data_IF_673268607751
#
_entry.id   IF_673268607751
#
_cell.length_a   1.000
_cell.length_b   1.000
_cell.length_c   1.000
_cell.angle_alpha   90.00
_cell.angle_beta   90.00
_cell.angle_gamma   90.00
#
_symmetry.space_group_name_H-M   'P 1'
#
loop_
_entity.id
_entity.type
_entity.pdbx_description
1 polymer ?
#
# COMPACT_ATOMS: atom_id res chain seq x y z
N UNK A 1 -16.18 30.78 59.93
CA UNK A 1 -15.21 30.91 58.93
C UNK A 1 -15.61 30.63 57.36
N UNK A 2 -15.74 31.56 56.75
CA UNK A 2 -16.43 31.74 55.57
C UNK A 2 -15.96 30.87 54.58
N UNK A 3 -16.30 29.96 54.02
CA UNK A 3 -15.40 29.01 52.42
C UNK A 3 -16.04 30.10 51.22
N UNK A 4 -15.53 30.60 50.15
CA UNK A 4 -15.95 30.88 49.23
C UNK A 4 -15.88 30.35 48.29
N UNK A 5 -17.13 30.01 47.15
CA UNK A 5 -16.96 28.98 46.33
C UNK A 5 -17.22 29.71 45.45
N UNK A 6 -16.01 29.66 44.09
CA UNK A 6 -15.69 30.73 43.09
C UNK A 6 -16.52 29.38 41.92
N UNK A 7 -17.49 29.79 41.39
CA UNK A 7 -18.15 29.28 40.21
C UNK A 7 -17.13 29.69 39.04
N UNK A 8 -16.75 28.87 38.25
CA UNK A 8 -16.06 29.30 37.00
C UNK A 8 -17.58 28.54 35.83
N UNK A 9 -17.70 29.56 35.16
CA UNK A 9 -18.72 29.75 34.24
C UNK A 9 -18.35 28.88 32.82
N UNK A 10 -18.59 27.99 32.49
CA UNK A 10 -18.45 27.70 31.03
C UNK A 10 -18.34 28.36 29.30
N UNK A 11 -17.91 28.89 28.97
CA UNK A 11 -18.32 29.65 27.39
C UNK A 11 -19.48 28.25 26.41
N UNK A 12 -20.04 28.92 26.62
CA UNK A 12 -21.37 28.20 25.80
C UNK A 12 -20.55 28.90 23.77
N UNK A 13 -20.31 27.42 23.65
CA UNK A 13 -20.12 27.02 21.67
C UNK A 13 -21.41 26.97 20.99
N UNK A 14 -21.19 28.34 20.35
CA UNK A 14 -22.14 28.94 19.57
C UNK A 14 -22.02 27.98 18.01
N UNK A 15 -23.10 27.40 17.80
CA UNK A 15 -23.82 26.45 16.90
C UNK A 15 -23.81 27.53 15.60
N UNK A 16 -22.88 26.92 14.62
CA UNK A 16 -22.68 27.46 13.48
C UNK A 16 -23.54 27.05 12.32
N UNK A 17 -24.28 27.20 11.75
CA UNK A 17 -25.19 27.00 10.45
C UNK A 17 -24.76 26.35 9.42
N UNK A 18 -24.61 25.19 8.68
CA UNK A 18 -24.39 24.74 7.95
C UNK A 18 -24.76 25.46 6.68
N UNK A 19 -23.41 26.00 5.40
CA UNK A 19 -24.53 26.58 4.67
C UNK A 19 -25.16 25.55 3.62
N UNK A 20 -25.99 26.17 2.82
CA UNK A 20 -26.95 25.66 2.31
C UNK A 20 -26.00 25.61 0.51
N UNK A 21 -27.02 24.84 -0.06
CA UNK A 21 -26.63 24.20 -0.96
C UNK A 21 -26.73 25.28 -2.19
N UNK A 22 -25.28 25.48 -2.82
CA UNK A 22 -25.19 26.55 -4.17
C UNK A 22 -24.94 25.78 -5.08
N UNK A 23 -25.53 25.82 -6.07
CA UNK A 23 -25.41 25.70 -7.42
C UNK A 23 -24.42 25.48 -7.97
N UNK A 24 -23.43 24.49 -8.04
CA UNK A 24 -22.16 24.16 -9.53
C UNK A 24 -22.76 24.49 -11.02
N UNK A 25 -22.77 25.55 -11.08
CA UNK A 25 -23.09 25.36 -12.79
C UNK A 25 -21.45 24.66 -13.15
N UNK A 26 -21.40 24.07 -13.66
CA UNK A 26 -20.42 23.28 -14.63
C UNK A 26 -20.11 24.09 -15.94
N UNK A 27 -19.14 24.86 -15.84
CA UNK A 27 -18.52 25.46 -16.95
C UNK A 27 -17.60 24.01 -17.76
N UNK A 28 -17.86 23.32 -18.16
CA UNK A 28 -17.56 22.80 -19.27
C UNK A 28 -16.28 23.38 -20.31
N UNK A 29 -14.63 23.47 -19.95
CA UNK A 29 -13.71 23.54 -20.03
C UNK A 29 -13.45 22.76 -21.07
N UNK A 30 -14.07 23.17 -22.49
CA UNK A 30 -13.76 22.66 -23.67
C UNK A 30 -12.35 22.81 -24.21
N UNK A 31 -11.44 22.08 -23.98
CA UNK A 31 -10.08 22.24 -24.21
C UNK A 31 -10.18 22.30 -25.94
N UNK A 32 -9.94 23.42 -26.77
CA UNK A 32 -9.79 23.03 -27.98
C UNK A 32 -8.75 22.73 -28.39
N UNK A 33 -8.17 21.94 -28.60
CA UNK A 33 -6.84 21.57 -29.56
C UNK A 33 -6.93 22.17 -30.84
N UNK A 34 -7.86 23.03 -31.39
CA UNK A 34 -7.59 22.94 -32.94
C UNK A 34 -6.36 24.56 -33.35
N UNK A 35 -5.96 24.93 -32.37
CA UNK A 35 -5.54 26.43 -32.35
C UNK A 35 -3.91 26.26 -32.55
N UNK A 36 -3.42 25.00 -32.57
CA UNK A 36 -1.84 25.70 -32.67
C UNK A 36 -0.98 24.92 -33.94
N UNK A 37 -1.75 24.41 -35.29
CA UNK A 37 -1.36 23.96 -36.44
C UNK A 37 -1.62 25.41 -37.46
N UNK A 38 0.00 25.84 -38.31
CA UNK A 38 -0.35 26.61 -39.08
C UNK A 38 -0.64 26.21 -40.41
N UNK A 39 -1.61 27.12 -40.87
CA UNK A 39 -2.60 26.88 -42.00
C UNK A 39 -1.77 26.73 -43.29
N UNK A 40 -1.21 25.33 -43.48
CA UNK A 40 -0.41 25.00 -45.15
C UNK A 40 -1.52 25.12 -45.82
N UNK A 41 -1.21 26.49 -46.62
CA UNK A 41 -1.93 26.52 -47.97
C UNK A 41 -1.63 25.72 -48.54
N UNK A 42 -1.62 24.86 -49.41
CA UNK A 42 -1.89 23.29 -50.31
C UNK A 42 -2.67 24.40 -51.59
N UNK A 43 -2.03 24.50 -52.41
CA UNK A 43 -2.66 25.03 -53.71
C UNK A 43 -2.84 23.96 -54.60
N UNK A 44 -4.08 23.67 -54.50
CA UNK A 44 -4.32 22.21 -55.59
C UNK A 44 -4.45 22.34 -57.06
N UNK A 45 -3.05 22.16 -57.42
CA UNK A 45 -3.46 22.00 -59.30
C UNK A 45 -4.18 20.58 -59.71
N UNK A 46 -5.06 20.80 -60.71
CA UNK A 46 -6.24 20.49 -60.83
C UNK A 46 -5.45 19.65 -61.58
N UNK A 47 -5.24 18.17 -60.86
CA UNK A 47 -4.62 17.07 -61.74
C UNK A 47 -6.07 16.13 -61.92
N UNK A 48 -6.27 15.88 -63.37
CA UNK A 48 -7.13 15.10 -63.52
C UNK A 48 -7.12 12.99 -63.18
N UNK A 49 -8.08 13.08 -62.25
CA UNK A 49 -7.60 11.66 -61.51
C UNK A 49 -8.06 10.85 -62.85
N UNK A 50 -7.20 9.59 -62.89
CA UNK A 50 -7.74 8.36 -63.21
C UNK A 50 -8.55 7.61 -62.50
N UNK A 51 -9.21 7.16 -63.06
CA UNK A 51 -10.63 5.99 -62.78
C UNK A 51 -10.47 5.36 -61.12
N UNK A 52 -10.97 5.32 -60.15
CA UNK A 52 -10.57 5.16 -58.66
C UNK A 52 -10.69 3.21 -58.98
N UNK A 53 -9.62 2.64 -58.35
CA UNK A 53 -9.34 0.93 -58.46
C UNK A 53 -10.61 0.81 -57.35
N UNK A 54 -11.92 -0.23 -57.94
CA UNK A 54 -12.90 -0.74 -57.30
C UNK A 54 -11.93 -0.96 -55.64
N UNK A 55 -12.39 -0.41 -54.35
CA UNK A 55 -12.24 -0.34 -52.98
C UNK A 55 -12.69 -1.96 -52.34
N UNK A 56 -11.74 -3.00 -52.44
CA UNK A 56 -11.57 -3.49 -51.95
C UNK A 56 -11.76 -3.75 -50.16
N UNK A 57 -12.90 -4.16 -49.65
CA UNK A 57 -13.17 -3.81 -48.44
C UNK A 57 -12.07 -4.11 -47.70
N UNK A 58 -11.10 -3.20 -47.18
CA UNK A 58 -10.67 -3.46 -46.23
C UNK A 58 -11.00 -3.75 -45.29
N UNK A 59 -11.33 -5.14 -44.61
CA UNK A 59 -11.85 -5.55 -43.63
C UNK A 59 -10.74 -5.45 -42.39
N UNK A 60 -11.18 -4.27 -41.63
CA UNK A 60 -10.73 -3.76 -40.80
C UNK A 60 -10.59 -4.93 -39.46
N UNK A 61 -9.53 -5.84 -39.13
CA UNK A 61 -9.87 -6.61 -37.90
C UNK A 61 -9.57 -5.96 -36.46
N UNK A 62 -10.59 -5.21 -36.61
CA UNK A 62 -10.82 -4.30 -35.15
C UNK A 62 -10.80 -5.48 -34.10
N UNK A 63 -11.21 -6.91 -34.11
CA UNK A 63 -11.28 -7.64 -33.31
C UNK A 63 -10.21 -8.07 -32.44
N UNK A 64 -9.14 -7.92 -32.24
CA UNK A 64 -7.75 -8.40 -31.43
C UNK A 64 -8.00 -7.15 -30.25
N UNK A 65 -9.12 -6.51 -30.56
CA UNK A 65 -8.32 -4.82 -29.10
C UNK A 65 -9.29 -5.07 -28.37
N UNK A 66 -10.49 -5.54 -28.62
CA UNK A 66 -11.83 -5.50 -28.32
C UNK A 66 -11.71 -6.60 -27.35
N UNK A 67 -11.35 -7.73 -27.83
CA UNK A 67 -11.29 -9.02 -26.89
C UNK A 67 -10.24 -8.95 -25.36
N UNK A 68 -9.22 -8.38 -25.65
CA UNK A 68 -8.07 -8.14 -24.62
C UNK A 68 -8.45 -7.12 -24.15
N UNK A 69 -9.67 -5.81 -24.04
CA UNK A 69 -10.13 -5.05 -23.42
C UNK A 69 -11.13 -5.37 -22.34
N UNK A 70 -11.82 -6.29 -22.97
CA UNK A 70 -13.16 -7.23 -22.33
C UNK A 70 -12.89 -8.00 -21.32
N UNK A 71 -11.45 -9.04 -21.34
CA UNK A 71 -10.44 -9.96 -21.22
C UNK A 71 -10.46 -9.24 -19.62
N UNK A 72 -9.50 -8.35 -19.40
CA UNK A 72 -8.97 -7.64 -18.49
C UNK A 72 -10.24 -6.39 -17.86
N UNK A 73 -11.28 -6.67 -18.15
CA UNK A 73 -12.44 -6.04 -17.08
C UNK A 73 -13.53 -6.87 -16.49
N UNK A 74 -13.14 -8.46 -17.10
CA UNK A 74 -13.60 -9.29 -16.72
C UNK A 74 -13.16 -9.74 -15.27
N UNK A 75 -11.73 -9.48 -15.50
CA UNK A 75 -10.64 -9.45 -14.17
C UNK A 75 -11.11 -8.88 -13.05
N UNK A 76 -12.26 -8.28 -12.56
CA UNK A 76 -12.54 -8.10 -11.70
C UNK A 76 -11.38 -8.17 -10.03
N UNK A 77 -11.10 -7.45 -9.77
CA UNK A 77 -10.10 -7.85 -8.42
C UNK A 77 -10.59 -8.95 -7.56
N UNK A 78 -10.19 -9.76 -6.98
CA UNK A 78 -10.95 -10.41 -5.99
C UNK A 78 -11.13 -10.18 -5.12
N UNK A 79 -12.76 -10.32 -4.78
CA UNK A 79 -13.07 -9.62 -3.50
C UNK A 79 -12.47 -10.49 -2.52
N UNK A 80 -11.88 -9.62 -1.78
CA UNK A 80 -11.37 -10.03 -0.04
C UNK A 80 -12.68 -10.48 0.98
N UNK A 81 -12.06 -11.25 0.96
CA UNK A 81 -13.28 -12.53 1.77
C UNK A 81 -13.69 -11.48 3.09
N UNK A 82 -14.27 -12.23 4.30
CA UNK A 82 -14.81 -11.25 4.95
C UNK A 82 -13.92 -11.31 6.32
N UNK A 83 -12.96 -12.33 6.33
CA UNK A 83 -12.08 -13.08 7.10
C UNK A 83 -10.90 -11.85 6.90
N UNK A 84 -10.57 -11.92 5.91
CA UNK A 84 -9.47 -10.85 5.19
C UNK A 84 -9.76 -9.63 5.46
N UNK A 85 -10.76 -9.22 5.07
CA UNK A 85 -11.42 -7.85 5.65
C UNK A 85 -11.22 -7.60 7.01
N UNK A 86 -11.94 -8.60 8.24
CA UNK A 86 -11.69 -8.14 9.40
C UNK A 86 -10.22 -8.68 9.76
N UNK A 87 -9.90 -9.01 9.71
CA UNK A 87 -8.16 -9.10 10.16
C UNK A 87 -7.51 -7.86 9.76
N UNK A 88 -7.45 -7.52 8.58
CA UNK A 88 -7.08 -6.16 8.36
C UNK A 88 -7.10 -4.88 9.39
N UNK A 89 -8.57 -4.60 9.87
CA UNK A 89 -8.75 -3.99 10.64
C UNK A 89 -8.10 -3.82 12.15
N UNK A 90 -8.46 -5.57 12.59
CA UNK A 90 -8.35 -5.99 14.33
C UNK A 90 -6.51 -6.34 14.24
N UNK A 91 -6.41 -6.77 13.29
CA UNK A 91 -4.67 -7.00 13.39
C UNK A 91 -4.41 -6.18 11.98
N UNK A 92 -3.65 -5.17 12.31
CA UNK A 92 -3.24 -4.27 11.23
C UNK A 92 -1.67 -4.82 10.78
N UNK A 93 -1.08 -4.99 11.75
CA UNK A 93 0.08 -5.05 11.56
C UNK A 93 0.64 -6.49 11.81
N UNK A 94 1.14 -7.50 10.66
CA UNK A 94 1.77 -8.38 10.33
C UNK A 94 3.72 -8.59 10.48
N UNK A 95 4.04 -9.14 11.24
CA UNK A 95 5.39 -9.77 11.38
C UNK A 95 5.67 -11.02 10.32
N UNK A 96 6.26 -10.87 9.55
CA UNK A 96 7.43 -11.67 8.65
C UNK A 96 8.33 -12.19 8.91
N UNK A 97 8.75 -13.00 9.07
CA UNK A 97 10.41 -13.77 9.56
C UNK A 97 10.48 -14.64 8.74
N UNK A 98 11.56 -14.52 7.93
CA UNK A 98 12.06 -15.26 6.91
C UNK A 98 13.48 -15.61 7.38
N UNK A 99 13.63 -17.32 7.54
CA UNK A 99 15.34 -17.57 7.41
C UNK A 99 15.45 -18.05 6.19
N UNK A 100 16.80 -17.29 5.46
CA UNK A 100 17.77 -17.76 4.60
C UNK A 100 18.87 -18.89 4.80
N UNK A 101 19.52 -19.74 3.98
CA UNK A 101 20.69 -20.36 4.51
C UNK A 101 21.88 -19.32 5.10
N UNK A 102 22.12 -18.48 4.61
CA UNK A 102 23.13 -16.85 4.71
C UNK A 102 22.59 -15.87 6.37
N UNK A 103 21.38 -15.62 5.95
CA UNK A 103 21.02 -14.50 6.62
C UNK A 103 19.67 -14.69 7.44
N UNK A 104 18.84 -14.15 8.07
CA UNK A 104 17.54 -13.73 8.96
C UNK A 104 17.23 -12.47 8.53
N UNK A 105 15.78 -12.38 8.25
CA UNK A 105 15.15 -11.05 7.45
C UNK A 105 14.06 -11.19 8.61
N UNK A 106 13.46 -10.04 8.92
CA UNK A 106 12.36 -9.82 9.45
C UNK A 106 11.74 -8.51 8.67
N UNK A 107 10.49 -8.67 9.08
CA UNK A 107 9.86 -7.41 8.48
C UNK A 107 8.34 -7.30 9.00
N UNK A 108 7.72 -5.97 9.85
CA UNK A 108 6.51 -5.58 10.06
C UNK A 108 6.09 -4.84 8.44
N UNK A 109 4.65 -4.99 8.33
CA UNK A 109 4.26 -4.80 7.49
C UNK A 109 2.56 -4.42 7.77
N UNK A 110 1.95 -3.64 7.30
CA UNK A 110 0.50 -3.01 7.64
C UNK A 110 -0.17 -3.81 6.68
N UNK A 111 -1.25 -4.75 6.92
CA UNK A 111 -2.16 -5.22 6.46
C UNK A 111 -3.12 -4.76 5.09
N UNK A 112 -3.50 -3.47 5.62
CA UNK A 112 -4.14 -2.89 4.54
C UNK A 112 -3.52 -1.88 3.70
N UNK A 113 -2.23 -0.98 3.70
CA UNK A 113 -1.78 -0.48 2.78
C UNK A 113 -0.31 -1.19 1.92
N UNK A 114 -0.12 -3.00 2.47
CA UNK A 114 1.14 -3.67 1.95
C UNK A 114 2.22 -2.88 2.16
N UNK A 115 2.36 -1.59 3.35
CA UNK A 115 3.30 -0.69 3.64
C UNK A 115 4.50 -1.79 4.51
N UNK A 116 5.44 -1.48 4.29
CA UNK A 116 6.65 -1.96 5.17
C UNK A 116 6.94 -0.95 6.66
N UNK A 117 6.85 -1.40 7.61
CA UNK A 117 7.03 -0.22 8.87
C UNK A 117 8.15 -0.35 9.17
N UNK A 118 9.01 -1.49 9.28
CA UNK A 118 10.12 -1.74 10.13
C UNK A 118 10.71 -3.53 9.30
N UNK A 119 11.85 -3.34 9.35
CA UNK A 119 12.85 -4.39 8.84
C UNK A 119 14.14 -4.68 9.78
N UNK A 120 14.60 -5.72 9.76
CA UNK A 120 15.61 -5.84 10.53
C UNK A 120 16.44 -6.92 9.74
N UNK A 121 17.58 -7.04 9.05
CA UNK A 121 18.25 -8.23 8.42
C UNK A 121 19.50 -8.67 9.11
N UNK A 122 20.16 -9.44 9.59
CA UNK A 122 21.17 -10.02 9.87
C UNK A 122 21.92 -9.49 8.37
N UNK A 123 22.19 -9.50 6.98
CA UNK A 123 22.53 -8.65 6.39
C UNK A 123 23.29 -7.75 6.35
N UNK A 124 22.78 -6.64 6.93
CA UNK A 124 22.93 -5.32 7.27
C UNK A 124 24.20 -5.28 7.63
N UNK A 125 25.10 -4.03 7.25
CA UNK A 125 26.80 -4.14 7.18
C UNK A 125 26.78 -3.67 8.80
N UNK A 126 26.33 -3.58 9.82
CA UNK A 126 26.52 -2.90 11.00
C UNK A 126 26.67 -4.70 11.70
N UNK A 127 25.47 -5.56 11.47
CA UNK A 127 25.36 -6.42 12.02
C UNK A 127 26.46 -7.80 11.06
N UNK A 128 26.59 -7.68 10.16
CA UNK A 128 27.65 -8.31 9.50
C UNK A 128 28.48 -8.80 9.63
N UNK A 129 29.55 -7.51 9.62
CA UNK A 129 30.77 -7.54 10.84
C UNK A 129 31.00 -8.08 12.54
N UNK A 130 29.60 -7.55 13.05
CA UNK A 130 29.90 -8.02 14.67
C UNK A 130 29.36 -8.94 14.77
N UNK A 131 28.64 -9.85 13.84
CA UNK A 131 28.29 -10.98 14.15
C UNK A 131 29.05 -12.16 13.92
N UNK A 132 29.49 -13.32 14.51
CA UNK A 132 30.44 -14.61 14.35
C UNK A 132 29.33 -15.06 13.12
N UNK A 133 28.00 -15.59 13.48
CA UNK A 133 27.01 -16.16 12.65
C UNK A 133 26.15 -15.71 12.36
N UNK A 134 25.36 -15.27 10.72
CA UNK A 134 24.27 -14.90 10.41
C UNK A 134 22.94 -15.57 10.57
N UNK A 135 23.03 -16.70 10.84
CA UNK A 135 21.94 -17.30 11.59
C UNK A 135 21.98 -18.35 12.71
N UNK A 136 22.61 -17.84 13.49
CA UNK A 136 22.82 -18.50 14.93
C UNK A 136 21.43 -17.70 15.59
N UNK A 137 21.70 -18.46 16.78
CA UNK A 137 20.51 -18.95 17.80
C UNK A 137 20.52 -16.55 18.77
N UNK A 138 22.11 -16.48 18.80
CA UNK A 138 22.66 -15.24 19.54
C UNK A 138 22.12 -14.39 18.33
N UNK A 139 21.95 -14.36 16.90
CA UNK A 139 21.60 -13.39 15.72
C UNK A 139 19.92 -13.13 15.69
N UNK A 140 19.24 -14.40 15.84
CA UNK A 140 17.98 -14.21 16.42
C UNK A 140 17.36 -13.47 17.00
N UNK A 141 17.99 -13.52 18.61
CA UNK A 141 17.86 -12.42 19.77
C UNK A 141 18.40 -11.12 18.98
N UNK A 142 19.11 -10.88 18.66
CA UNK A 142 19.43 -9.58 17.99
C UNK A 142 18.83 -8.52 17.13
N UNK A 143 17.83 -9.78 16.28
CA UNK A 143 17.11 -9.28 15.38
C UNK A 143 16.26 -9.48 15.90
N UNK A 144 15.68 -9.88 17.17
CA UNK A 144 14.44 -9.90 17.84
C UNK A 144 14.36 -8.36 18.84
N UNK A 145 15.20 -8.28 18.99
CA UNK A 145 15.73 -6.56 19.78
C UNK A 145 15.87 -5.59 18.88
N UNK A 146 16.15 -5.76 17.48
CA UNK A 146 16.19 -4.71 16.38
C UNK A 146 14.54 -4.53 15.91
N UNK A 147 14.24 -5.48 15.67
CA UNK A 147 12.76 -5.22 15.14
C UNK A 147 11.86 -4.87 15.90
N UNK A 148 11.64 -4.99 17.58
CA UNK A 148 11.17 -3.83 18.76
C UNK A 148 11.06 -3.08 18.96
N UNK A 149 12.82 -3.08 18.52
CA UNK A 149 13.00 -0.92 19.27
C UNK A 149 12.48 -0.39 17.94
N UNK A 150 12.64 -0.94 16.48
CA UNK A 150 12.11 -0.14 15.02
C UNK A 150 10.55 -0.23 15.25
N UNK A 151 10.10 -0.92 15.46
CA UNK A 151 8.77 -1.18 15.91
C UNK A 151 7.95 -0.23 16.94
N UNK A 152 8.31 0.21 18.00
CA UNK A 152 8.67 0.67 18.84
C UNK A 152 8.44 2.65 18.20
N UNK A 153 9.53 3.03 17.87
CA UNK A 153 9.83 3.94 17.19
C UNK A 153 8.63 4.59 16.32
N UNK A 154 8.24 3.62 15.48
CA UNK A 154 7.00 3.57 14.79
C UNK A 154 6.05 3.37 15.22
N UNK A 155 5.34 3.58 16.63
CA UNK A 155 4.48 2.92 17.19
C UNK A 155 3.16 2.25 17.47
N UNK A 156 4.29 1.52 16.83
CA UNK A 156 3.82 -0.10 16.65
C UNK A 156 4.07 -1.07 18.37
N UNK A 157 3.21 -1.55 18.90
CA UNK A 157 3.41 -2.10 20.29
C UNK A 157 2.47 -3.33 20.33
N UNK A 158 1.28 -3.69 18.98
CA UNK A 158 0.58 -4.65 18.95
C UNK A 158 1.16 -5.28 17.53
N UNK A 159 1.17 -6.44 16.98
CA UNK A 159 1.43 -6.83 15.79
C UNK A 159 0.95 -8.68 15.70
N UNK A 160 0.46 -9.01 14.75
CA UNK A 160 0.54 -10.61 14.56
C UNK A 160 1.38 -11.33 14.06
N UNK A 161 1.31 -12.50 14.07
CA UNK A 161 2.25 -13.23 13.85
C UNK A 161 1.41 -14.37 13.03
N UNK A 162 1.74 -14.76 11.51
CA UNK A 162 0.64 -16.09 10.81
C UNK A 162 2.17 -16.90 10.25
N UNK A 163 1.85 -18.19 11.06
CA UNK A 163 2.91 -19.47 10.88
C UNK A 163 2.61 -19.67 8.88
N UNK A 164 3.46 -19.67 8.08
CA UNK A 164 3.33 -20.61 7.43
C UNK A 164 2.89 -21.78 6.96
N UNK A 165 2.51 -22.37 5.90
CA UNK A 165 1.86 -23.61 5.49
C UNK A 165 3.08 -24.67 6.02
N UNK A 166 2.79 -25.40 7.52
CA UNK A 166 3.69 -26.39 7.99
C UNK A 166 5.31 -26.07 8.62
N UNK A 167 5.14 -24.82 9.09
CA UNK A 167 6.01 -24.04 9.97
C UNK A 167 5.49 -24.05 11.01
N UNK A 168 6.29 -24.62 11.91
CA UNK A 168 6.09 -24.55 13.38
C UNK A 168 7.16 -23.74 13.99
N UNK A 169 6.68 -23.08 15.63
CA UNK A 169 6.49 -21.93 16.17
C UNK A 169 7.90 -22.74 17.02
N UNK A 170 8.68 -23.20 16.85
CA UNK A 170 9.78 -23.81 17.29
C UNK A 170 11.32 -23.40 17.38
N UNK A 171 12.33 -23.21 17.85
CA UNK A 171 13.97 -23.13 18.07
C UNK A 171 14.03 -21.63 17.79
N UNK A 172 14.62 -21.56 16.28
CA UNK A 172 14.84 -20.16 15.71
C UNK A 172 14.27 -19.13 15.52
N UNK A 173 12.51 -19.33 15.14
CA UNK A 173 11.29 -18.62 15.61
C UNK A 173 10.91 -18.63 16.76
N UNK A 174 10.71 -19.48 17.28
CA UNK A 174 10.36 -19.36 18.65
C UNK A 174 11.39 -18.36 19.61
N UNK A 175 13.20 -18.18 19.37
CA UNK A 175 13.74 -17.35 20.24
C UNK A 175 13.72 -15.88 19.34
N UNK A 176 13.16 -16.02 18.32
CA UNK A 176 12.95 -14.60 17.45
C UNK A 176 11.30 -13.96 18.21
N UNK A 177 10.83 -14.50 18.47
CA UNK A 177 9.27 -14.56 19.11
C UNK A 177 9.14 -14.03 20.47
N UNK A 178 10.08 -14.72 20.80
CA UNK A 178 10.10 -14.82 22.43
C UNK A 178 10.54 -13.31 22.87
N UNK A 179 11.68 -12.93 22.27
CA UNK A 179 12.71 -11.69 22.26
C UNK A 179 11.93 -10.49 22.21
N UNK A 180 11.15 -10.54 21.04
CA UNK A 180 10.18 -9.57 20.77
C UNK A 180 9.28 -9.34 22.08
N UNK A 181 8.43 -10.11 22.04
CA UNK A 181 7.43 -10.52 23.43
C UNK A 181 8.38 -9.88 24.80
N UNK A 182 9.73 -10.02 25.06
CA UNK A 182 10.21 -9.90 26.15
C UNK A 182 10.79 -8.27 25.96
N UNK A 183 11.18 -7.50 24.63
CA UNK A 183 11.30 -6.18 24.73
C UNK A 183 9.52 -5.73 24.50
N UNK A 184 8.78 -6.44 24.97
CA UNK A 184 7.29 -5.39 25.41
C UNK A 184 6.30 -5.33 24.08
N UNK A 185 6.73 -6.22 23.22
CA UNK A 185 5.28 -6.36 22.21
C UNK A 185 4.48 -7.04 22.11
N UNK A 186 3.10 -7.09 22.04
CA UNK A 186 2.47 -7.62 22.20
C UNK A 186 1.82 -8.72 21.04
N UNK A 187 1.33 -9.65 21.23
CA UNK A 187 1.35 -10.54 20.02
C UNK A 187 -0.13 -11.40 20.13
N UNK A 188 -1.35 -10.56 18.98
CA UNK A 188 -2.35 -10.65 18.54
C UNK A 188 -2.94 -12.08 17.84
#
# INVERSE_FOLDING_TARGET
MASIISSSALPTRSLNSFPTHSERSSKLNSLSWASSFPCINISINSFTLPPAPSMHKVSFVQAAWTRRSRGELAKQPNRKSWKQRTDMYMRPFLLNVFFSKKFIHAKVMHRGTSKVISVATTNAKDLRNDLASLTDHNACRIIGKLIAERSKEADVYAMSYEPRKGERIEGKLGIVLDTIKENGIIFV
#
